data_IF_176461356656
#
_entry.id   IF_176461356656
#
_cell.length_a   1.000
_cell.length_b   1.000
_cell.length_c   1.000
_cell.angle_alpha   90.00
_cell.angle_beta   90.00
_cell.angle_gamma   90.00
#
_symmetry.space_group_name_H-M   'P 1'
#
loop_
_entity.id
_entity.type
_entity.pdbx_description
1 polymer ?
#
# COMPACT_ATOMS: atom_id res chain seq x y z
N UNK A 1 7.41 -29.56 7.94
CA UNK A 1 6.52 -28.38 7.47
C UNK A 1 5.76 -28.31 8.67
N UNK A 2 4.81 -28.78 8.84
CA UNK A 2 3.47 -29.07 9.99
C UNK A 2 3.86 -28.20 11.49
N UNK A 3 4.94 -28.25 11.37
CA UNK A 3 5.75 -27.51 12.71
C UNK A 3 5.37 -25.92 12.93
N UNK A 4 6.10 -25.40 11.70
CA UNK A 4 5.82 -24.32 11.99
C UNK A 4 4.24 -23.01 11.17
N UNK A 5 3.39 -23.66 10.90
CA UNK A 5 2.02 -23.79 10.86
C UNK A 5 1.43 -23.27 12.18
N UNK A 6 1.17 -24.37 13.11
CA UNK A 6 1.03 -24.16 14.29
C UNK A 6 1.41 -22.40 15.23
N UNK A 7 2.40 -22.58 14.64
CA UNK A 7 2.94 -21.17 14.93
C UNK A 7 2.66 -19.71 14.30
N UNK A 8 2.41 -19.89 13.39
CA UNK A 8 1.12 -18.71 12.67
C UNK A 8 0.49 -18.30 14.00
N UNK A 9 -0.85 -19.44 13.49
CA UNK A 9 -1.79 -19.25 14.58
C UNK A 9 -2.09 -19.12 15.79
N UNK A 10 -1.01 -19.56 16.41
CA UNK A 10 -0.34 -19.52 18.24
C UNK A 10 -0.11 -18.12 17.77
N UNK A 11 0.96 -17.32 17.40
CA UNK A 11 1.19 -15.59 17.20
C UNK A 11 0.24 -14.95 16.93
N UNK A 12 -0.99 -15.58 15.97
CA UNK A 12 -1.88 -14.48 16.05
C UNK A 12 -2.91 -14.68 17.28
N UNK A 13 -2.87 -15.44 17.39
CA UNK A 13 -3.80 -15.84 19.20
C UNK A 13 -3.21 -14.64 19.92
N UNK A 14 -1.97 -14.60 20.24
CA UNK A 14 -1.07 -13.78 21.09
C UNK A 14 -1.17 -12.14 20.92
N UNK A 15 -1.33 -11.74 19.69
CA UNK A 15 -1.51 -10.68 19.03
C UNK A 15 -3.05 -10.31 19.62
N UNK A 16 -3.73 -11.02 19.27
CA UNK A 16 -5.61 -10.67 19.47
C UNK A 16 -5.51 -10.75 20.98
N UNK A 17 -5.00 -11.60 22.37
CA UNK A 17 -5.04 -11.24 23.32
C UNK A 17 -4.41 -9.70 23.72
N UNK A 18 -3.65 -9.79 23.08
CA UNK A 18 -3.19 -7.97 23.23
C UNK A 18 -4.26 -7.16 22.88
N UNK A 19 -4.79 -7.33 21.75
CA UNK A 19 -5.85 -6.23 21.05
C UNK A 19 -6.98 -6.42 22.04
N UNK A 20 -7.43 -7.26 22.64
CA UNK A 20 -8.25 -7.30 23.45
C UNK A 20 -8.33 -6.85 24.86
N UNK A 21 -7.27 -6.59 25.62
CA UNK A 21 -6.80 -5.92 26.94
C UNK A 21 -5.98 -4.58 26.86
N UNK A 22 -5.77 -4.06 25.61
CA UNK A 22 -5.27 -2.73 25.35
C UNK A 22 -5.57 -2.14 24.46
N UNK A 23 -6.24 -1.05 24.77
CA UNK A 23 -6.29 -0.04 23.72
C UNK A 23 -5.44 0.62 23.15
N UNK A 24 -5.71 0.28 21.52
CA UNK A 24 -4.56 0.95 20.60
C UNK A 24 -5.01 0.41 19.15
N UNK A 25 -4.20 1.57 18.23
CA UNK A 25 -4.14 1.45 16.97
C UNK A 25 -3.64 0.31 16.20
N UNK A 26 -4.32 -1.26 15.55
CA UNK A 26 -3.16 -2.61 15.55
C UNK A 26 -3.25 -2.18 14.16
N UNK A 27 -2.30 -2.55 13.31
CA UNK A 27 -2.07 -2.14 11.81
C UNK A 27 -1.60 -3.88 11.20
N UNK A 28 -2.33 -4.50 10.85
CA UNK A 28 -1.78 -6.03 10.00
C UNK A 28 -1.42 -5.56 8.31
N UNK A 29 -0.57 -4.71 8.24
CA UNK A 29 -0.25 -5.03 6.73
C UNK A 29 0.33 -6.51 6.09
N UNK A 30 0.09 -5.89 4.59
CA UNK A 30 0.38 -7.40 4.09
C UNK A 30 -0.49 -8.53 4.28
N UNK A 31 -2.08 -8.10 4.86
CA UNK A 31 -2.60 -9.10 5.06
C UNK A 31 -2.82 -10.26 4.29
N UNK A 32 -2.80 -10.19 2.75
CA UNK A 32 -2.53 -11.58 2.11
C UNK A 32 -1.53 -12.21 2.38
N UNK A 33 -0.37 -11.81 3.20
CA UNK A 33 0.70 -12.88 3.01
C UNK A 33 0.18 -13.87 4.29
N UNK A 34 -0.83 -13.79 5.14
CA UNK A 34 -1.70 -15.11 5.40
C UNK A 34 -2.43 -16.12 5.23
N UNK A 35 -2.68 -15.48 4.11
CA UNK A 35 -3.27 -16.45 2.71
C UNK A 35 -2.56 -17.68 2.15
N UNK A 36 -1.12 -17.56 2.41
CA UNK A 36 0.08 -18.60 1.63
C UNK A 36 0.02 -18.09 0.01
N UNK A 37 1.25 -18.81 -0.30
CA UNK A 37 1.60 -19.10 -1.80
C UNK A 37 0.81 -19.71 -2.57
N UNK A 38 -0.24 -19.88 -3.52
CA UNK A 38 -1.02 -20.59 -4.37
C UNK A 38 -0.54 -21.68 -4.94
N UNK A 39 0.70 -22.28 -4.73
CA UNK A 39 1.25 -23.39 -4.99
C UNK A 39 1.12 -24.47 -4.25
N UNK A 40 -0.46 -25.26 -4.48
CA UNK A 40 -0.19 -26.90 -3.92
C UNK A 40 -1.21 -26.77 -2.53
N UNK A 41 -0.69 -27.54 -1.78
CA UNK A 41 -1.22 -27.89 0.05
C UNK A 41 -1.79 -26.91 0.52
N UNK A 42 -1.39 -26.09 0.46
CA UNK A 42 -2.04 -24.80 1.50
C UNK A 42 -3.01 -23.81 1.38
N UNK A 43 -3.65 -24.13 0.47
CA UNK A 43 -5.04 -22.89 0.49
C UNK A 43 -5.97 -23.40 1.57
N UNK A 44 -5.67 -24.86 2.14
CA UNK A 44 -6.49 -25.14 3.07
C UNK A 44 -6.21 -24.47 4.32
N UNK A 45 -5.12 -24.40 4.12
CA UNK A 45 -4.11 -23.71 5.58
C UNK A 45 -4.60 -21.81 6.01
N UNK A 46 -4.25 -21.08 4.50
CA UNK A 46 -4.48 -20.02 4.41
C UNK A 46 -6.14 -19.74 4.79
N UNK A 47 -7.03 -20.69 4.40
CA UNK A 47 -8.50 -20.75 4.73
C UNK A 47 -8.22 -20.58 6.34
N UNK A 48 -7.97 -21.71 6.89
CA UNK A 48 -7.71 -21.78 9.01
C UNK A 48 -6.96 -20.42 9.27
N UNK A 49 -6.03 -19.92 8.78
CA UNK A 49 -5.03 -18.39 9.33
C UNK A 49 -6.36 -17.67 9.47
N UNK A 50 -7.17 -17.19 7.99
CA UNK A 50 -8.07 -16.26 7.78
C UNK A 50 -9.37 -16.53 8.60
N UNK A 51 -9.91 -17.45 8.99
CA UNK A 51 -10.80 -17.84 9.23
C UNK A 51 -10.42 -17.67 11.11
N UNK A 52 -9.42 -18.24 11.52
CA UNK A 52 -8.99 -17.40 12.82
C UNK A 52 -8.65 -16.27 13.30
N UNK A 53 -8.19 -15.17 12.34
CA UNK A 53 -8.49 -13.73 12.50
C UNK A 53 -9.85 -13.44 12.46
N UNK A 54 -10.47 -13.94 11.19
CA UNK A 54 -12.07 -13.42 11.19
C UNK A 54 -12.64 -13.84 13.29
N UNK A 55 -12.09 -14.91 13.86
CA UNK A 55 -12.65 -15.12 15.20
C UNK A 55 -12.60 -13.82 16.04
N UNK A 56 -10.75 -14.29 15.78
CA UNK A 56 -10.38 -13.11 16.98
C UNK A 56 -10.75 -11.72 16.64
N UNK A 57 -10.81 -11.15 15.30
CA UNK A 57 -11.27 -9.96 15.19
C UNK A 57 -13.31 -9.53 15.99
N UNK A 58 -13.89 -10.66 15.96
CA UNK A 58 -14.98 -10.42 16.41
C UNK A 58 -14.72 -10.52 18.38
N UNK A 59 -13.65 -10.95 18.91
CA UNK A 59 -13.05 -10.69 19.96
C UNK A 59 -12.39 -9.95 20.38
N UNK A 60 -12.60 -9.10 19.38
CA UNK A 60 -11.34 -7.47 19.92
C UNK A 60 -12.11 -6.71 20.60
N UNK A 61 -11.12 -6.49 21.74
CA UNK A 61 -12.21 -5.22 21.85
C UNK A 61 -12.51 -3.67 21.39
N UNK A 62 -13.96 -3.32 22.07
CA UNK A 62 -14.68 -2.29 21.21
C UNK A 62 -13.66 -0.94 21.04
N UNK A 63 -12.91 -0.71 22.24
CA UNK A 63 -12.23 0.22 21.76
C UNK A 63 -11.13 0.48 21.03
N UNK A 64 -10.84 -0.63 20.56
CA UNK A 64 -9.41 -0.11 19.69
C UNK A 64 -10.06 -0.42 18.31
N UNK A 65 -8.72 -0.09 17.46
CA UNK A 65 -8.61 0.05 15.82
C UNK A 65 -8.35 -1.03 15.37
N UNK A 66 -8.71 -1.98 14.59
CA UNK A 66 -7.89 -2.94 13.90
C UNK A 66 -8.10 -2.54 12.28
N UNK A 67 -6.68 -2.84 11.60
CA UNK A 67 -6.76 -2.23 10.40
C UNK A 67 -5.59 -2.92 9.75
N UNK A 68 -6.50 -3.33 8.21
CA UNK A 68 -5.75 -4.37 7.68
C UNK A 68 -5.66 -4.18 6.19
N UNK A 69 -4.29 -4.57 5.91
CA UNK A 69 -4.12 -3.53 5.02
C UNK A 69 -3.27 -4.95 3.87
N UNK A 70 -3.88 -4.32 2.14
CA UNK A 70 -3.23 -5.61 1.45
C UNK A 70 -3.70 -5.47 -0.13
N UNK A 71 -2.94 -5.75 -0.81
CA UNK A 71 -2.64 -5.25 -2.16
C UNK A 71 -3.09 -6.39 -3.53
N UNK A 72 -3.99 -7.77 -2.14
CA UNK A 72 -4.92 -8.82 -3.04
C UNK A 72 -5.81 -8.98 -2.60
N UNK A 73 -6.67 -7.96 -3.05
CA UNK A 73 -8.12 -8.03 -2.82
C UNK A 73 -8.98 -8.92 -3.25
N UNK A 74 -8.59 -9.92 -4.32
CA UNK A 74 -9.34 -11.56 -4.61
C UNK A 74 -8.81 -12.45 -3.91
N UNK A 75 -7.97 -12.40 -2.97
CA UNK A 75 -7.66 -13.76 -1.80
C UNK A 75 -7.95 -13.23 -0.66
N UNK A 76 -9.57 -12.18 -0.65
CA UNK A 76 -10.16 -11.69 0.70
C UNK A 76 -11.48 -11.85 0.24
N UNK A 77 -12.17 -12.95 0.85
CA UNK A 77 -13.42 -13.83 0.73
C UNK A 77 -14.66 -12.42 1.12
N UNK A 78 -15.65 -12.51 0.93
CA UNK A 78 -16.87 -11.89 0.79
C UNK A 78 -16.41 -11.77 2.72
N UNK A 79 -17.26 -12.84 2.85
CA UNK A 79 -16.90 -13.18 4.28
C UNK A 79 -16.47 -11.84 5.06
N UNK A 80 -14.47 -12.09 4.77
CA UNK A 80 -14.11 -10.98 5.69
C UNK A 80 -14.31 -9.93 5.60
N UNK A 81 -14.74 -9.43 4.12
CA UNK A 81 -15.21 -7.69 4.27
C UNK A 81 -16.73 -7.61 5.03
N UNK A 82 -17.16 -8.88 5.09
CA UNK A 82 -18.43 -8.06 5.93
C UNK A 82 -18.04 -8.12 7.47
N UNK A 83 -17.27 -8.67 7.92
CA UNK A 83 -16.64 -8.48 9.07
C UNK A 83 -15.57 -6.77 9.32
N UNK A 84 -15.71 -6.42 8.49
CA UNK A 84 -15.08 -4.79 8.88
C UNK A 84 -16.23 -3.84 8.54
N UNK A 85 -16.02 -3.01 9.82
CA UNK A 85 -17.00 -1.80 9.52
C UNK A 85 -16.73 -1.12 8.24
N UNK A 86 -15.50 -0.84 7.91
CA UNK A 86 -15.25 -0.08 6.94
C UNK A 86 -14.30 -0.81 5.52
N UNK A 87 -14.46 -0.74 4.09
CA UNK A 87 -13.90 -0.98 3.31
C UNK A 87 -13.30 0.56 2.68
N UNK A 88 -11.98 0.63 2.50
CA UNK A 88 -10.99 1.83 1.87
C UNK A 88 -10.32 0.88 0.62
N UNK A 89 -10.80 1.69 0.09
CA UNK A 89 -10.20 1.47 -1.70
C UNK A 89 -9.40 2.72 -1.94
N UNK A 90 -7.95 1.91 -2.28
CA UNK A 90 -7.13 3.27 -3.00
C UNK A 90 -6.92 2.73 -4.69
N UNK A 91 -7.49 3.69 -5.07
CA UNK A 91 -7.58 3.50 -6.50
C UNK A 91 -6.13 4.62 -7.42
N UNK A 92 -5.39 4.50 -8.28
CA UNK A 92 -4.79 4.74 -8.80
C UNK A 92 -5.12 6.55 -8.78
N UNK A 93 -4.12 7.75 -8.64
CA UNK A 93 -4.39 8.80 -8.90
C UNK A 93 -5.04 9.39 -10.02
N UNK A 94 -6.12 10.41 -9.87
CA UNK A 94 -6.26 10.94 -11.06
C UNK A 94 -5.35 11.99 -11.79
N UNK A 95 -5.32 12.65 -13.27
CA UNK A 95 -4.52 13.57 -13.40
C UNK A 95 -3.93 14.61 -12.53
N UNK A 96 -5.70 15.19 -11.59
CA UNK A 96 -5.23 16.50 -10.75
C UNK A 96 -4.91 15.98 -9.84
N UNK A 97 -4.96 14.87 -9.01
CA UNK A 97 -4.45 14.41 -7.40
C UNK A 97 -3.11 14.09 -7.90
N UNK A 98 -2.30 13.49 -9.21
CA UNK A 98 -0.78 13.26 -9.82
C UNK A 98 -0.16 14.48 -9.61
N UNK A 99 -0.67 16.29 -10.02
CA UNK A 99 0.02 17.06 -10.30
C UNK A 99 -0.13 17.61 -8.49
N UNK A 100 -0.76 17.20 -7.98
CA UNK A 100 -0.89 17.94 -6.54
C UNK A 100 -0.03 17.40 -5.66
N UNK A 101 0.32 15.95 -5.89
CA UNK A 101 1.25 15.06 -5.32
C UNK A 101 2.78 15.37 -5.85
N UNK A 102 2.52 15.39 -6.64
CA UNK A 102 4.28 16.23 -7.63
C UNK A 102 4.67 17.69 -6.95
N UNK A 103 3.57 18.37 -7.18
CA UNK A 103 3.74 19.72 -6.31
C UNK A 103 3.96 19.54 -4.95
N UNK A 104 3.63 19.21 -4.26
CA UNK A 104 3.62 18.83 -2.64
C UNK A 104 5.19 18.17 -2.35
N UNK A 105 5.31 17.67 -2.83
CA UNK A 105 6.93 16.55 -3.11
C UNK A 105 7.76 17.31 -3.50
N UNK A 106 7.60 17.95 -4.70
CA UNK A 106 8.97 19.53 -5.11
C UNK A 106 8.62 20.43 -3.96
N UNK A 107 7.31 21.13 -3.24
CA UNK A 107 7.66 22.07 -3.27
C UNK A 107 8.03 23.26 -3.52
N UNK A 108 9.36 24.38 -2.90
CA UNK A 108 9.80 25.01 -3.79
C UNK A 108 10.56 24.67 -4.83
N UNK A 109 11.26 23.83 -4.97
CA UNK A 109 11.53 23.10 -6.65
C UNK A 109 10.82 22.92 -7.67
N UNK A 110 9.13 23.07 -7.32
CA UNK A 110 8.40 23.00 -8.35
C UNK A 110 8.04 24.66 -8.92
N UNK A 111 8.73 25.61 -8.91
CA UNK A 111 8.54 26.77 -9.21
C UNK A 111 8.45 27.09 -10.39
N UNK A 112 7.99 27.83 -11.32
CA UNK A 112 7.78 27.57 -12.84
C UNK A 112 7.56 26.26 -13.67
N UNK A 113 7.36 25.32 -13.08
CA UNK A 113 7.19 24.25 -13.61
C UNK A 113 5.80 23.96 -13.88
N UNK A 114 5.76 23.86 -15.93
CA UNK A 114 4.91 23.30 -16.17
C UNK A 114 4.23 22.15 -15.85
N UNK A 115 2.61 21.98 -15.99
CA UNK A 115 1.99 20.32 -15.50
C UNK A 115 1.20 20.67 -16.92
N UNK A 116 0.87 21.18 -17.84
CA UNK A 116 0.09 20.65 -18.87
C UNK A 116 0.63 19.82 -19.64
N UNK A 117 -0.67 19.21 -19.94
CA UNK A 117 0.57 17.34 -20.74
C UNK A 117 0.75 16.62 -19.98
N UNK A 118 1.33 16.68 -18.71
CA UNK A 118 1.71 15.40 -17.90
C UNK A 118 0.47 14.47 -18.00
N UNK A 119 -0.47 14.40 -18.06
CA UNK A 119 -1.41 13.53 -18.30
C UNK A 119 -1.51 12.08 -18.32
N UNK A 120 -0.79 12.00 -20.09
CA UNK A 120 -0.27 10.78 -20.27
C UNK A 120 1.38 10.14 -19.86
N UNK A 121 1.92 10.87 -19.02
CA UNK A 121 3.07 10.46 -18.71
C UNK A 121 2.81 9.88 -17.53
N UNK A 122 1.72 10.54 -16.57
CA UNK A 122 1.28 9.93 -14.96
C UNK A 122 0.22 8.93 -15.32
N UNK A 123 -0.41 8.55 -16.17
CA UNK A 123 -1.46 7.45 -16.12
C UNK A 123 -0.79 5.93 -15.93
N UNK A 124 -1.81 5.15 -15.01
CA UNK A 124 -1.29 3.79 -14.65
C UNK A 124 -0.11 4.05 -13.67
N UNK A 125 0.32 5.40 -13.63
CA UNK A 125 1.45 5.05 -11.76
C UNK A 125 0.30 5.14 -11.06
N UNK A 126 1.36 4.51 -9.70
CA UNK A 126 0.74 4.53 -8.41
C UNK A 126 0.87 6.21 -7.81
N UNK A 127 -0.02 6.28 -7.23
CA UNK A 127 1.04 7.67 -5.72
C UNK A 127 2.37 7.24 -5.57
N UNK A 128 2.88 6.23 -5.05
CA UNK A 128 4.02 5.75 -4.61
C UNK A 128 5.03 6.36 -5.78
N UNK A 129 4.84 5.63 -6.67
CA UNK A 129 5.66 6.08 -8.48
C UNK A 129 5.62 7.35 -8.31
N UNK A 130 4.52 7.87 -8.12
CA UNK A 130 4.63 10.03 -8.31
C UNK A 130 5.80 10.27 -7.64
N UNK A 131 5.43 9.98 -6.22
CA UNK A 131 6.40 10.41 -5.09
C UNK A 131 7.95 10.20 -6.00
N UNK A 132 8.31 9.22 -5.79
CA UNK A 132 9.52 8.56 -6.40
C UNK A 132 10.04 9.06 -8.21
N UNK A 133 9.03 9.54 -8.89
CA UNK A 133 9.52 10.34 -10.14
C UNK A 133 9.81 11.78 -9.34
N UNK A 134 8.64 12.20 -8.52
CA UNK A 134 9.30 13.98 -7.96
C UNK A 134 10.36 13.82 -7.31
N UNK A 135 11.01 12.75 -6.90
CA UNK A 135 11.91 12.77 -5.58
C UNK A 135 13.15 12.65 -6.46
N UNK A 136 12.79 11.91 -7.74
CA UNK A 136 14.63 11.31 -8.41
C UNK A 136 14.52 12.68 -9.88
N UNK A 137 13.47 13.49 -10.06
CA UNK A 137 13.47 14.83 -10.56
C UNK A 137 14.47 16.21 -10.07
N UNK A 138 13.65 15.75 -8.55
CA UNK A 138 14.60 16.76 -7.62
C UNK A 138 15.78 16.68 -6.87
N UNK A 139 16.35 15.34 -7.19
CA UNK A 139 17.46 14.79 -7.13
C UNK A 139 18.46 15.42 -7.95
N UNK A 140 17.72 14.78 -9.22
CA UNK A 140 18.46 15.60 -10.62
C UNK A 140 18.89 16.73 -10.95
N UNK A 141 18.23 17.87 -10.84
CA UNK A 141 17.72 19.32 -10.26
C UNK A 141 19.12 19.59 -9.60
N UNK A 142 19.19 19.10 -8.36
CA UNK A 142 20.03 19.51 -7.54
C UNK A 142 21.28 19.02 -7.74
N UNK A 143 21.52 17.77 -8.16
CA UNK A 143 23.32 17.36 -8.69
C UNK A 143 23.76 18.45 -9.74
N UNK A 144 23.09 18.97 -10.27
CA UNK A 144 22.92 19.73 -11.78
C UNK A 144 23.17 21.55 -11.05
N UNK A 145 22.68 21.88 -9.69
CA UNK A 145 23.08 22.86 -9.07
C UNK A 145 22.13 23.58 -9.15
N UNK A 146 20.68 23.08 -9.64
CA UNK A 146 19.93 23.74 -10.44
C UNK A 146 18.67 24.03 -8.81
N UNK A 147 18.22 25.27 -8.65
CA UNK A 147 17.26 25.74 -7.78
C UNK A 147 15.90 25.03 -8.18
N UNK A 148 15.59 24.74 -9.33
CA UNK A 148 13.99 24.63 -9.66
C UNK A 148 14.47 22.93 -10.30
N UNK A 149 13.38 22.41 -10.65
CA UNK A 149 13.22 21.10 -11.24
C UNK A 149 12.69 21.83 -12.92
N UNK A 150 13.04 21.16 -13.72
CA UNK A 150 12.86 21.27 -15.19
C UNK A 150 11.04 20.68 -15.69
N UNK A 151 10.29 20.99 -16.41
CA UNK A 151 9.68 20.05 -16.84
C UNK A 151 10.60 18.73 -17.59
N UNK A 152 11.81 18.97 -18.06
CA UNK A 152 12.07 17.65 -18.78
C UNK A 152 12.53 16.57 -17.50
N UNK A 153 13.18 17.40 -16.24
CA UNK A 153 13.70 16.21 -15.31
C UNK A 153 11.89 15.76 -15.31
N UNK A 154 10.97 15.93 -14.57
CA UNK A 154 9.88 15.24 -14.52
C UNK A 154 9.46 14.43 -15.55
N UNK A 155 9.54 14.20 -16.86
CA UNK A 155 9.25 13.67 -17.71
C UNK A 155 9.93 12.42 -17.94
N UNK A 156 11.25 12.62 -17.74
CA UNK A 156 12.37 11.41 -17.57
C UNK A 156 12.00 10.38 -16.89
N UNK A 157 11.75 11.53 -15.73
CA UNK A 157 11.54 10.49 -14.65
C UNK A 157 10.46 9.69 -14.52
N UNK A 158 9.19 10.24 -14.72
CA UNK A 158 7.93 9.57 -14.57
C UNK A 158 8.12 8.72 -15.93
N UNK A 159 8.96 8.70 -17.01
CA UNK A 159 8.62 7.45 -18.04
C UNK A 159 9.90 6.57 -17.42
N UNK A 160 10.87 7.00 -16.68
CA UNK A 160 11.54 5.36 -16.30
C UNK A 160 10.91 4.64 -14.77
N UNK A 161 9.95 5.17 -14.15
CA UNK A 161 9.43 4.74 -13.56
C UNK A 161 7.92 4.30 -14.14
N UNK A 162 7.54 4.33 -15.27
CA UNK A 162 6.86 3.37 -16.06
C UNK A 162 7.52 2.14 -16.89
N UNK A 163 8.33 2.57 -16.68
CA UNK A 163 8.97 1.50 -17.64
C UNK A 163 9.50 0.35 -16.43
N UNK A 164 9.67 0.93 -15.55
CA UNK A 164 9.80 -0.13 -13.76
C UNK A 164 8.72 -1.10 -13.61
N UNK A 165 7.42 -0.09 -13.87
CA UNK A 165 6.36 -0.60 -13.45
C UNK A 165 5.81 -1.71 -14.58
N UNK A 166 5.91 -1.87 -15.57
CA UNK A 166 5.24 -2.32 -16.40
C UNK A 166 6.51 -4.21 -16.53
N UNK A 167 7.67 -4.09 -15.85
CA UNK A 167 8.39 -5.06 -16.01
C UNK A 167 8.41 -5.87 -14.71
#
# INVERSE_FOLDING_TARGET
LSKFMGETTSKLRTVFDEVATHRAVYLFDEFDALGGDRSGNDVGEARRILNSFLVFLEEASPESIVIAATNHRSILDRALFRRFDAVLTYSLPSVRQAQSVIRKRLGSLAKGVSFTGLSSRTEGLSHADIVKAAESAAKTALMRGDAVVTRADLELALAARRSASLG
#
